data_IF_264955292742
#
_entry.id   IF_264955292742
#
_cell.length_a   1.000
_cell.length_b   1.000
_cell.length_c   1.000
_cell.angle_alpha   90.00
_cell.angle_beta   90.00
_cell.angle_gamma   90.00
#
_symmetry.space_group_name_H-M   'P 1'
#
loop_
_entity.id
_entity.type
_entity.pdbx_description
1 polymer ?
#
# COMPACT_ATOMS: atom_id res chain seq x y z
N UNK A 1 -11.05 6.36 -12.88
CA UNK A 1 -12.04 7.55 -12.69
C UNK A 1 -10.98 8.91 -12.00
N UNK A 2 -9.78 8.70 -11.45
CA UNK A 2 -9.21 9.76 -10.57
C UNK A 2 -7.76 10.31 -11.24
N UNK A 3 -7.21 9.48 -11.47
CA UNK A 3 -5.88 9.14 -12.33
C UNK A 3 -5.50 10.36 -13.26
N UNK A 4 -7.34 11.25 -13.98
CA UNK A 4 -6.80 11.79 -14.56
C UNK A 4 -6.88 13.70 -14.01
N UNK A 5 -7.16 13.14 -12.65
CA UNK A 5 -6.89 14.52 -11.73
C UNK A 5 -5.60 14.74 -10.89
N UNK A 6 -5.37 13.12 -10.32
CA UNK A 6 -4.51 13.14 -9.48
C UNK A 6 -2.94 12.67 -10.04
N UNK A 7 -3.10 12.17 -11.76
CA UNK A 7 -1.51 11.68 -12.31
C UNK A 7 -1.18 10.29 -11.73
N UNK A 8 -2.04 9.86 -10.69
CA UNK A 8 -1.23 8.76 -10.31
C UNK A 8 -2.27 7.51 -10.20
N UNK A 9 -1.90 6.32 -11.47
CA UNK A 9 -2.51 5.05 -11.86
C UNK A 9 -3.42 5.03 -10.87
N UNK A 10 -4.72 4.57 -10.72
CA UNK A 10 -5.50 3.55 -10.77
C UNK A 10 -5.13 2.14 -10.09
N UNK A 11 -5.01 1.78 -9.07
CA UNK A 11 -4.98 0.40 -8.69
C UNK A 11 -5.95 -0.23 -8.38
N UNK A 12 -6.13 -1.75 -9.01
CA UNK A 12 -7.26 -2.72 -8.67
C UNK A 12 -6.82 -3.68 -7.89
N UNK A 13 -6.66 -3.69 -6.80
CA UNK A 13 -6.24 -4.71 -5.66
C UNK A 13 -7.33 -5.82 -5.24
N UNK A 14 -6.88 -7.28 -5.41
CA UNK A 14 -7.72 -8.23 -5.10
C UNK A 14 -7.72 -8.12 -3.88
N UNK A 15 -9.54 -9.05 -3.55
CA UNK A 15 -9.81 -8.84 -2.20
C UNK A 15 -8.82 -10.17 -1.80
N UNK A 16 -8.41 -10.79 -1.85
CA UNK A 16 -7.00 -11.64 -1.42
C UNK A 16 -5.49 -11.02 -0.62
N UNK A 17 -5.44 -9.56 -1.58
CA UNK A 17 -4.23 -8.90 -1.22
C UNK A 17 -4.63 -8.11 -0.50
N UNK A 18 -5.90 -7.60 -0.26
CA UNK A 18 -6.55 -6.40 0.94
C UNK A 18 -6.05 -7.41 2.63
N UNK A 19 -7.04 -8.36 2.14
CA UNK A 19 -7.14 -9.51 3.35
C UNK A 19 -5.52 -9.50 4.27
N UNK A 20 -4.23 -9.89 3.08
CA UNK A 20 -3.03 -10.00 3.66
C UNK A 20 -2.60 -8.99 4.17
N UNK A 21 -2.89 -8.10 3.30
CA UNK A 21 -1.78 -6.68 3.92
C UNK A 21 -2.09 -6.20 5.31
N UNK A 22 -3.57 -6.30 5.32
CA UNK A 22 -4.17 -5.49 6.62
C UNK A 22 -3.92 -6.80 7.44
N UNK A 23 -3.90 -7.86 7.28
CA UNK A 23 -3.72 -8.92 8.28
C UNK A 23 -2.10 -9.07 8.94
N UNK A 24 -1.21 -8.85 8.15
CA UNK A 24 0.31 -8.43 8.01
C UNK A 24 0.41 -7.07 9.11
N UNK A 25 -0.14 -5.93 8.83
CA UNK A 25 -0.60 -4.62 9.44
C UNK A 25 -0.96 -5.13 10.87
N UNK A 26 -1.91 -5.66 11.09
CA UNK A 26 -2.85 -6.10 12.39
C UNK A 26 -1.14 -6.85 13.30
N UNK A 27 -1.02 -7.78 12.52
CA UNK A 27 0.18 -8.47 13.34
C UNK A 27 1.58 -8.01 13.78
N UNK A 28 1.81 -6.70 12.99
CA UNK A 28 3.04 -5.70 13.28
C UNK A 28 4.09 -6.26 12.02
N UNK A 29 3.78 -6.97 11.05
CA UNK A 29 4.90 -7.27 10.24
C UNK A 29 5.83 -6.39 9.96
N UNK A 30 4.68 -5.27 9.60
CA UNK A 30 4.84 -3.71 8.91
C UNK A 30 5.64 -2.70 9.63
N UNK A 31 5.46 -2.68 11.31
CA UNK A 31 5.39 -1.46 11.66
C UNK A 31 7.04 -0.66 11.74
N UNK A 32 7.74 -1.45 11.25
CA UNK A 32 9.15 -1.15 11.16
C UNK A 32 8.81 0.26 9.72
N UNK A 33 7.79 -0.46 8.68
CA UNK A 33 7.72 0.59 7.83
C UNK A 33 7.22 2.60 8.25
N UNK A 34 7.46 3.31 7.82
CA UNK A 34 7.32 4.74 8.15
C UNK A 34 5.33 5.01 7.15
N UNK A 35 4.21 5.89 8.46
CA UNK A 35 3.24 5.40 8.01
C UNK A 35 2.87 6.20 6.44
N UNK A 36 3.99 7.25 5.92
CA UNK A 36 3.78 7.46 4.52
C UNK A 36 3.93 6.36 3.55
N UNK A 37 5.08 5.48 3.86
CA UNK A 37 4.24 4.46 2.92
C UNK A 37 3.46 4.26 2.52
N UNK A 38 2.39 3.84 3.19
CA UNK A 38 1.12 3.37 3.32
C UNK A 38 0.34 4.40 2.66
N UNK A 39 0.41 5.31 2.33
CA UNK A 39 -0.02 6.56 1.89
C UNK A 39 -0.33 6.36 0.14
N UNK A 40 -1.24 6.25 -0.63
CA UNK A 40 -1.97 5.91 -2.25
C UNK A 40 -1.06 4.56 -2.35
N UNK A 41 -1.08 3.68 -1.94
CA UNK A 41 -0.24 2.75 -2.60
C UNK A 41 -1.69 1.84 -2.90
N UNK A 42 -1.57 0.62 -3.42
CA UNK A 42 -2.70 -0.47 -3.81
C UNK A 42 -2.31 -1.66 -3.17
N UNK A 43 -1.60 -2.60 -3.36
CA UNK A 43 -1.26 -3.47 -2.59
C UNK A 43 0.30 -3.42 -1.32
N UNK A 44 -0.11 -4.53 -0.67
CA UNK A 44 1.19 -4.15 0.82
C UNK A 44 2.53 -3.77 -0.03
N UNK A 45 3.12 -4.39 -0.75
CA UNK A 45 4.16 -4.94 -1.50
C UNK A 45 5.01 -3.48 -2.23
N UNK A 46 3.91 -2.92 -2.41
CA UNK A 46 4.31 -1.02 -2.71
C UNK A 46 4.37 -0.59 -1.66
N UNK A 47 3.24 -0.76 -0.31
CA UNK A 47 3.64 0.09 0.56
C UNK A 47 5.50 0.06 1.50
N UNK A 48 5.21 -1.37 1.12
CA UNK A 48 6.96 -2.06 1.36
C UNK A 48 8.38 -1.31 0.61
N UNK A 49 7.57 -1.33 -0.81
CA UNK A 49 8.82 -0.60 -2.34
C UNK A 49 8.85 0.94 -1.75
N UNK A 50 7.59 1.62 -1.27
CA UNK A 50 7.52 2.99 -1.09
C UNK A 50 8.11 3.32 -0.17
N UNK A 51 8.20 2.33 1.11
CA UNK A 51 9.20 2.45 2.24
C UNK A 51 10.91 2.61 1.67
N UNK A 52 11.31 2.05 1.51
CA UNK A 52 12.78 1.68 0.63
C UNK A 52 12.97 2.92 0.39
N UNK A 53 12.12 3.40 -0.66
CA UNK A 53 12.60 4.89 -1.22
C UNK A 53 12.76 6.20 -0.49
N UNK A 54 11.82 6.01 0.95
CA UNK A 54 11.94 7.26 1.95
C UNK A 54 12.96 6.84 2.80
#
# INVERSE_FOLDING_TARGET
>A
MAEVFTGSPGKYVSLKDTIRGFKGIMEGEYDHLPEQAFYMVGSIEEAVEKAKKL
#
